data_IF_319838172097
#
_entry.id   IF_319838172097
#
_cell.length_a   1.000
_cell.length_b   1.000
_cell.length_c   1.000
_cell.angle_alpha   90.00
_cell.angle_beta   90.00
_cell.angle_gamma   90.00
#
_symmetry.space_group_name_H-M   'P 1'
#
loop_
_entity.id
_entity.type
_entity.pdbx_description
1 polymer ?
#
# COMPACT_ATOMS: atom_id res chain seq x y z
N UNK A 1 17.72 20.21 -27.87
CA UNK A 1 17.57 20.31 -26.91
C UNK A 1 16.90 19.24 -25.84
N UNK A 2 18.23 19.02 -25.05
CA UNK A 2 17.99 18.11 -24.36
C UNK A 2 16.57 18.16 -23.56
N UNK A 3 15.36 17.03 -23.79
CA UNK A 3 14.14 17.58 -23.15
C UNK A 3 14.58 16.76 -21.73
N UNK A 4 15.24 16.59 -21.31
CA UNK A 4 15.29 15.60 -19.87
C UNK A 4 14.87 16.67 -18.85
N UNK A 5 15.62 17.82 -18.79
CA UNK A 5 15.66 18.76 -17.32
C UNK A 5 14.51 20.33 -17.96
N UNK A 6 14.50 20.66 -17.35
CA UNK A 6 13.40 21.78 -17.28
C UNK A 6 13.65 23.07 -15.80
N UNK A 7 15.12 23.75 -16.38
CA UNK A 7 14.89 24.59 -15.01
C UNK A 7 14.10 25.90 -14.64
N UNK A 8 13.37 25.78 -13.56
CA UNK A 8 12.44 26.85 -13.16
C UNK A 8 12.78 28.01 -12.44
N UNK A 9 14.05 27.78 -12.15
CA UNK A 9 14.73 29.07 -11.89
C UNK A 9 14.50 29.08 -9.98
N UNK A 10 14.00 30.09 -8.74
CA UNK A 10 13.60 30.50 -8.04
C UNK A 10 12.33 29.98 -7.66
N UNK A 11 11.50 29.50 -6.92
CA UNK A 11 10.25 29.28 -6.48
C UNK A 11 10.31 29.88 -5.44
N UNK A 12 8.72 30.52 -5.45
CA UNK A 12 8.09 31.24 -3.94
C UNK A 12 7.47 31.01 -3.28
N UNK A 13 6.50 31.16 -2.14
CA UNK A 13 5.29 30.87 -1.93
C UNK A 13 5.18 29.20 -1.31
N UNK A 14 4.03 28.99 -0.91
CA UNK A 14 3.89 27.57 -0.63
C UNK A 14 3.71 26.85 -1.86
N UNK A 15 4.21 25.65 -2.10
CA UNK A 15 4.11 24.96 -3.18
C UNK A 15 3.00 23.63 -2.45
N UNK A 16 2.14 23.11 -3.83
CA UNK A 16 1.89 21.98 -3.69
C UNK A 16 2.37 20.62 -4.64
N UNK A 17 2.56 19.84 -3.95
CA UNK A 17 3.46 18.28 -4.37
C UNK A 17 2.54 17.23 -5.06
N UNK A 18 2.49 16.60 -5.89
CA UNK A 18 1.29 15.84 -5.74
C UNK A 18 1.79 14.57 -7.04
N UNK A 19 1.55 13.10 -7.20
CA UNK A 19 1.95 12.11 -8.27
C UNK A 19 0.37 11.79 -8.63
N UNK A 20 0.83 10.95 -10.12
CA UNK A 20 -0.30 9.83 -10.07
C UNK A 20 -1.87 10.14 -10.11
N UNK A 21 -2.47 11.07 -10.42
CA UNK A 21 -3.37 11.18 -11.39
C UNK A 21 -3.98 9.96 -11.62
N UNK A 22 -3.53 9.29 -12.65
CA UNK A 22 -4.16 8.28 -12.68
C UNK A 22 -5.73 8.47 -13.38
N UNK A 23 -5.84 8.85 -14.39
CA UNK A 23 -7.45 9.45 -15.09
C UNK A 23 -8.27 9.54 -14.17
N UNK A 24 -8.20 9.53 -12.93
CA UNK A 24 -8.92 9.94 -11.95
C UNK A 24 -9.30 11.11 -11.69
N UNK A 25 -10.71 11.84 -12.87
CA UNK A 25 -10.92 13.57 -12.42
C UNK A 25 -11.44 13.53 -11.18
N UNK A 26 -12.07 12.77 -10.64
CA UNK A 26 -12.75 12.98 -9.27
C UNK A 26 -11.50 13.81 -8.07
N UNK A 27 -10.81 13.22 -8.21
CA UNK A 27 -9.54 13.35 -7.39
C UNK A 27 -8.51 14.48 -7.90
N UNK A 28 -8.44 14.83 -9.34
CA UNK A 28 -7.98 15.82 -9.98
C UNK A 28 -9.02 17.15 -9.51
N UNK A 29 -10.09 17.47 -9.60
CA UNK A 29 -10.96 18.25 -9.70
C UNK A 29 -10.70 18.35 -7.60
N UNK A 30 -11.41 17.86 -7.10
CA UNK A 30 -10.87 18.22 -5.89
C UNK A 30 -9.73 18.84 -5.04
N UNK A 31 -8.31 18.20 -5.66
CA UNK A 31 -7.87 18.97 -5.42
C UNK A 31 -7.15 20.65 -5.97
N UNK A 32 -7.94 20.53 -7.31
CA UNK A 32 -7.99 21.78 -7.86
C UNK A 32 -9.16 22.72 -7.15
N UNK A 33 -9.79 22.29 -5.93
CA UNK A 33 -11.16 23.02 -5.15
C UNK A 33 -9.71 23.02 -4.15
N UNK A 34 -9.22 22.18 -3.80
CA UNK A 34 -8.25 22.21 -2.39
C UNK A 34 -7.23 23.66 -2.66
N UNK A 35 -6.86 23.63 -3.89
CA UNK A 35 -5.55 24.81 -3.93
C UNK A 35 -6.37 26.13 -3.94
N UNK A 36 -6.89 26.40 -4.71
CA UNK A 36 -8.29 27.31 -4.60
C UNK A 36 -8.51 27.72 -3.15
N UNK A 37 -8.86 27.04 -2.47
CA UNK A 37 -9.35 27.60 -0.92
C UNK A 37 -7.77 27.47 -0.57
N UNK A 38 -6.91 27.29 -0.34
CA UNK A 38 -5.36 27.40 -0.07
C UNK A 38 -5.11 28.73 -0.74
N UNK A 39 -5.25 29.53 -1.85
CA UNK A 39 -3.97 30.33 -2.38
C UNK A 39 -3.42 29.91 -2.66
N UNK A 40 -3.50 28.82 -3.71
CA UNK A 40 -1.90 28.01 -4.06
C UNK A 40 -2.10 27.95 -5.53
N UNK A 41 -1.30 29.23 -6.11
CA UNK A 41 -1.50 29.46 -7.53
C UNK A 41 -0.90 27.98 -8.25
N UNK A 42 -1.93 28.15 -10.09
CA UNK A 42 -1.43 26.78 -10.12
C UNK A 42 0.00 26.46 -10.62
N UNK A 43 0.86 27.21 -11.10
CA UNK A 43 2.01 27.80 -11.47
C UNK A 43 2.69 26.80 -10.16
N UNK A 44 2.52 26.86 -9.14
CA UNK A 44 3.08 26.34 -7.90
C UNK A 44 2.78 25.16 -7.41
N UNK A 45 2.00 24.08 -8.35
CA UNK A 45 1.65 22.87 -8.42
C UNK A 45 2.62 22.28 -9.10
N UNK A 46 3.22 20.99 -8.26
CA UNK A 46 3.72 20.33 -9.41
C UNK A 46 3.71 18.73 -9.14
N UNK A 47 3.04 18.06 -10.27
CA UNK A 47 3.24 16.88 -10.39
C UNK A 47 3.95 15.79 -10.78
N UNK A 48 4.32 14.72 -10.00
CA UNK A 48 5.59 13.42 -10.36
C UNK A 48 5.31 13.12 -11.53
N UNK A 49 4.14 13.00 -12.36
CA UNK A 49 3.58 12.53 -13.44
C UNK A 49 2.86 11.18 -13.47
N UNK A 50 2.48 10.54 -14.41
CA UNK A 50 1.30 9.56 -14.10
C UNK A 50 -0.12 10.56 -14.34
N UNK A 51 -0.06 11.23 -14.69
CA UNK A 51 -1.52 11.93 -15.01
C UNK A 51 -2.54 11.22 -15.77
N UNK A 52 -2.53 10.26 -16.60
CA UNK A 52 -3.29 8.97 -17.25
C UNK A 52 -2.79 7.39 -16.70
N UNK A 53 -3.71 6.79 -16.79
CA UNK A 53 -3.53 5.02 -16.78
C UNK A 53 -4.65 4.93 -15.91
N UNK A 54 -5.31 3.61 -15.95
CA UNK A 54 -5.51 2.98 -14.50
C UNK A 54 -6.94 3.41 -14.36
N UNK A 55 -7.30 4.36 -13.81
CA UNK A 55 -8.79 4.86 -14.06
C UNK A 55 -9.77 5.11 -15.36
N UNK A 56 -11.21 5.67 -15.45
CA UNK A 56 -11.64 5.42 -16.72
C UNK A 56 -11.71 7.00 -17.32
N UNK A 57 -11.16 8.11 -16.89
CA UNK A 57 -11.06 9.44 -17.59
C UNK A 57 -10.53 9.89 -18.13
N UNK A 58 -9.30 9.41 -19.04
CA UNK A 58 -8.34 10.04 -19.55
C UNK A 58 -7.91 11.17 -20.22
N UNK A 59 -9.10 11.58 -21.26
CA UNK A 59 -8.99 12.75 -21.81
C UNK A 59 -9.78 13.60 -20.86
N UNK A 60 -10.50 13.34 -20.27
CA UNK A 60 -10.51 14.61 -19.35
C UNK A 60 -10.32 14.91 -18.04
N UNK A 61 -9.42 14.02 -18.14
CA UNK A 61 -8.46 14.24 -16.84
C UNK A 61 -7.04 15.20 -17.09
N UNK A 62 -6.73 14.71 -18.41
CA UNK A 62 -5.33 15.62 -19.06
C UNK A 62 -6.17 16.99 -19.91
N UNK A 63 -7.13 16.95 -20.41
CA UNK A 63 -7.64 18.51 -20.60
C UNK A 63 -7.58 19.28 -19.73
N UNK A 64 -8.32 18.62 -18.24
CA UNK A 64 -8.56 19.35 -16.86
C UNK A 64 -7.14 19.83 -16.40
N UNK A 65 -6.36 19.02 -17.06
CA UNK A 65 -4.89 19.47 -15.88
C UNK A 65 -3.99 20.51 -16.64
N UNK A 66 -4.23 19.96 -18.22
CA UNK A 66 -3.56 21.03 -19.15
C UNK A 66 -4.54 22.76 -18.62
N UNK A 67 -5.91 22.53 -18.50
CA UNK A 67 -6.39 23.71 -18.86
C UNK A 67 -6.28 25.02 -17.16
N UNK A 68 -5.74 23.73 -15.76
CA UNK A 68 -5.21 24.12 -14.75
C UNK A 68 -3.99 25.33 -14.58
N UNK A 69 -3.60 24.53 -15.39
CA UNK A 69 -1.99 24.57 -15.69
C UNK A 69 -0.77 24.86 -14.62
N UNK A 70 -1.07 23.67 -13.90
CA UNK A 70 0.14 23.03 -12.99
C UNK A 70 1.17 22.04 -13.86
N UNK A 71 2.26 22.60 -13.32
CA UNK A 71 3.57 22.01 -13.93
C UNK A 71 3.30 20.13 -13.44
N UNK A 72 4.05 19.51 -14.89
CA UNK A 72 4.41 18.34 -14.28
C UNK A 72 5.95 17.57 -15.35
N UNK A 73 5.90 16.95 -14.78
CA UNK A 73 7.36 16.01 -15.58
C UNK A 73 6.44 15.02 -15.96
N UNK A 74 7.18 13.69 -17.07
CA UNK A 74 6.53 12.71 -17.82
C UNK A 74 7.07 11.91 -16.22
N UNK A 75 5.80 10.77 -16.35
CA UNK A 75 6.01 9.72 -15.68
C UNK A 75 6.50 8.29 -16.91
N UNK A 76 6.40 7.03 -16.54
CA UNK A 76 6.61 6.51 -17.18
C UNK A 76 5.63 5.88 -18.15
N UNK A 77 4.27 6.04 -17.80
CA UNK A 77 2.81 5.89 -18.76
C UNK A 77 2.91 7.08 -19.92
N UNK A 78 3.23 8.48 -19.97
CA UNK A 78 3.45 9.63 -20.78
C UNK A 78 4.48 9.46 -21.62
N UNK A 79 5.57 8.71 -21.01
CA UNK A 79 7.05 8.83 -21.91
C UNK A 79 6.53 7.48 -23.10
N UNK A 80 6.04 6.71 -22.88
CA UNK A 80 5.30 5.47 -23.09
C UNK A 80 3.77 5.97 -24.57
N UNK A 81 3.06 6.86 -24.02
CA UNK A 81 2.28 8.02 -24.78
C UNK A 81 3.10 8.28 -25.60
N UNK A 82 4.12 8.50 -25.70
CA UNK A 82 4.79 9.80 -26.48
C UNK A 82 5.98 9.52 -27.77
N UNK A 83 6.46 7.93 -26.96
CA UNK A 83 6.91 7.20 -28.32
C UNK A 83 5.62 6.11 -29.12
N UNK A 84 4.83 6.33 -28.91
CA UNK A 84 3.43 5.54 -29.72
C UNK A 84 3.92 4.41 -29.28
N UNK A 85 4.13 3.78 -28.18
CA UNK A 85 4.69 2.39 -27.65
C UNK A 85 4.07 1.63 -27.03
N UNK A 86 3.33 0.05 -27.55
CA UNK A 86 2.27 -0.90 -27.32
C UNK A 86 2.36 -1.40 -26.10
N UNK A 87 2.94 -0.61 -24.84
CA UNK A 87 3.44 -0.99 -23.21
C UNK A 87 3.35 -0.01 -22.53
N UNK A 88 2.78 0.14 -21.25
CA UNK A 88 3.10 0.80 -20.23
C UNK A 88 4.73 1.74 -19.47
N UNK A 89 5.59 0.32 -20.30
CA UNK A 89 6.87 0.96 -19.73
C UNK A 89 7.32 0.54 -18.18
N UNK A 90 6.26 0.39 -17.01
CA UNK A 90 6.02 -0.12 -15.63
C UNK A 90 7.77 -1.27 -15.63
N UNK A 91 8.60 -1.05 -14.75
CA UNK A 91 10.00 -2.38 -14.58
C UNK A 91 8.52 -3.56 -13.70
N UNK A 92 7.17 -3.99 -14.63
CA UNK A 92 7.05 -5.26 -13.96
C UNK A 92 7.46 -6.63 -14.24
N UNK A 93 7.48 -7.44 -13.22
CA UNK A 93 8.19 -8.89 -13.73
C UNK A 93 7.05 -9.52 -14.99
N UNK A 94 7.59 -9.84 -16.11
CA UNK A 94 7.05 -10.49 -16.93
C UNK A 94 6.34 -11.75 -15.89
N UNK A 95 5.03 -11.53 -17.20
CA UNK A 95 4.00 -12.62 -16.19
C UNK A 95 3.49 -12.27 -15.07
N UNK A 96 3.38 -11.27 -14.79
CA UNK A 96 3.02 -10.54 -13.43
C UNK A 96 1.48 -10.49 -13.40
N UNK A 97 0.58 -10.24 -12.37
CA UNK A 97 -0.76 -9.59 -12.41
C UNK A 97 -0.73 -8.14 -13.18
N UNK A 98 0.59 -7.56 -12.37
CA UNK A 98 0.26 -6.35 -12.79
C UNK A 98 0.55 -5.97 -14.38
N UNK A 99 1.89 -7.01 -15.24
CA UNK A 99 2.37 -6.91 -16.81
C UNK A 99 0.25 -6.97 -17.63
N UNK A 100 -0.45 -8.26 -16.66
CA UNK A 100 -1.89 -8.66 -17.36
C UNK A 100 -2.44 -7.28 -17.50
N UNK A 101 -2.79 -6.28 -16.32
CA UNK A 101 -3.20 -5.55 -16.15
C UNK A 101 -3.39 -4.26 -17.04
N UNK A 102 -1.72 -4.22 -16.89
CA UNK A 102 -1.28 -2.88 -17.99
C UNK A 102 -2.00 -2.73 -19.65
N UNK A 103 -2.41 -4.30 -19.94
CA UNK A 103 -2.65 -4.58 -21.12
C UNK A 103 -4.22 -4.32 -20.95
N UNK A 104 -4.93 -4.18 -20.25
CA UNK A 104 -5.93 -3.90 -20.33
C UNK A 104 -6.56 -2.22 -20.51
N UNK A 105 -5.59 -1.82 -18.83
CA UNK A 105 -5.68 -0.29 -19.39
C UNK A 105 -5.01 0.64 -19.88
N UNK A 106 -4.09 0.20 -20.37
CA UNK A 106 -3.14 1.22 -21.20
C UNK A 106 -3.68 1.40 -22.63
N UNK A 107 -3.80 0.21 -23.18
CA UNK A 107 -4.77 0.43 -25.41
C UNK A 107 -6.22 1.30 -24.47
N UNK A 108 -6.92 1.03 -23.15
CA UNK A 108 -7.89 2.09 -22.99
C UNK A 108 -7.09 3.38 -23.03
N UNK A 109 -6.54 3.73 -22.42
CA UNK A 109 -6.17 5.07 -22.33
C UNK A 109 -5.14 5.79 -23.61
N UNK A 110 -4.83 4.89 -24.06
CA UNK A 110 -4.07 5.38 -25.40
C UNK A 110 -5.12 5.23 -26.51
N UNK A 111 -6.31 4.82 -26.85
CA UNK A 111 -7.77 4.87 -27.36
C UNK A 111 -8.70 5.84 -27.12
N UNK A 112 -8.29 6.71 -26.09
CA UNK A 112 -9.13 7.34 -25.48
C UNK A 112 -8.62 8.78 -25.57
N UNK A 113 -8.00 9.06 -25.70
CA UNK A 113 -6.85 10.28 -25.63
C UNK A 113 -6.53 11.01 -27.48
N UNK A 114 -7.24 12.32 -27.57
CA UNK A 114 -7.21 12.85 -28.47
C UNK A 114 -5.63 13.15 -29.13
N UNK A 115 -5.63 13.35 -30.05
CA UNK A 115 -4.09 13.66 -30.80
C UNK A 115 -3.96 14.92 -30.20
N UNK A 116 -4.34 15.95 -29.66
CA UNK A 116 -4.25 17.05 -29.01
C UNK A 116 -3.38 16.77 -27.36
N UNK A 117 -4.27 16.13 -26.61
CA UNK A 117 -3.34 15.27 -25.65
C UNK A 117 -2.33 14.54 -25.70
N UNK A 118 -2.23 13.95 -26.61
CA UNK A 118 -0.83 13.38 -27.00
C UNK A 118 0.50 13.77 -27.44
N UNK A 119 -0.15 15.03 -28.18
CA UNK A 119 0.56 16.27 -28.35
C UNK A 119 1.45 16.89 -26.99
N UNK A 120 0.28 17.50 -25.88
CA UNK A 120 0.42 17.97 -24.75
C UNK A 120 1.52 17.16 -23.96
N UNK A 121 1.34 16.04 -24.40
CA UNK A 121 1.94 14.66 -23.43
C UNK A 121 3.30 15.01 -23.57
N UNK A 122 3.49 14.67 -24.93
CA UNK A 122 4.30 14.73 -25.66
C UNK A 122 6.05 15.95 -25.49
N UNK A 123 5.22 17.24 -24.74
CA UNK A 123 6.20 18.29 -24.35
C UNK A 123 6.09 18.08 -22.87
N UNK A 124 5.75 17.17 -22.27
CA UNK A 124 6.08 17.32 -20.66
C UNK A 124 8.03 16.94 -20.45
N UNK A 125 8.78 17.43 -19.54
CA UNK A 125 10.33 17.14 -19.38
C UNK A 125 10.57 15.95 -18.45
N UNK A 126 11.21 15.17 -18.93
CA UNK A 126 11.38 14.00 -17.98
C UNK A 126 11.60 14.43 -16.13
N UNK A 127 12.49 15.81 -15.87
CA UNK A 127 12.97 16.31 -15.02
C UNK A 127 12.34 17.85 -14.97
N UNK A 128 12.36 18.30 -13.70
CA UNK A 128 12.05 19.43 -13.38
C UNK A 128 13.37 20.14 -12.09
N UNK A 129 13.46 20.95 -12.26
CA UNK A 129 14.64 21.39 -10.83
C UNK A 129 14.59 22.77 -10.86
N UNK A 130 14.54 23.01 -9.50
CA UNK A 130 14.55 24.89 -9.14
C UNK A 130 15.10 24.88 -7.60
N UNK A 131 15.50 26.45 -7.24
CA UNK A 131 15.83 26.89 -5.71
C UNK A 131 14.51 26.99 -5.18
N UNK A 132 14.84 26.37 -3.58
CA UNK A 132 13.58 27.15 -2.65
C UNK A 132 14.13 26.62 -1.80
N UNK A 133 13.92 28.00 -1.32
CA UNK A 133 14.29 28.50 0.46
C UNK A 133 15.87 27.95 1.15
N UNK A 134 16.49 28.16 -0.67
CA UNK A 134 18.15 27.95 -0.16
C UNK A 134 18.79 26.76 -0.86
N UNK A 135 17.87 25.99 -1.14
CA UNK A 135 17.93 24.91 -1.13
C UNK A 135 17.76 24.23 -3.03
N UNK A 136 18.30 23.27 -3.46
CA UNK A 136 18.37 22.87 -4.94
C UNK A 136 17.53 21.65 -4.49
N UNK A 137 16.34 21.70 -5.34
CA UNK A 137 15.26 20.65 -5.41
C UNK A 137 15.26 20.30 -7.14
N UNK A 138 15.18 19.04 -7.10
CA UNK A 138 14.64 18.02 -7.99
C UNK A 138 13.25 17.14 -8.16
N UNK A 139 12.80 17.29 -9.19
CA UNK A 139 11.44 16.36 -9.78
C UNK A 139 11.88 15.38 -10.42
N UNK A 140 11.38 14.30 -9.54
CA UNK A 140 11.58 12.31 -10.54
C UNK A 140 10.50 11.88 -10.54
N UNK A 141 10.07 11.48 -11.32
CA UNK A 141 8.84 9.78 -11.26
C UNK A 141 9.21 9.08 -10.34
N UNK A 142 10.83 7.91 -10.66
CA UNK A 142 11.22 7.13 -10.21
C UNK A 142 11.95 7.23 -9.49
N UNK A 143 13.15 7.63 -10.91
CA UNK A 143 15.02 8.14 -9.91
C UNK A 143 15.65 8.91 -11.06
N UNK A 144 16.35 9.49 -10.87
CA UNK A 144 17.08 10.10 -12.09
C UNK A 144 17.82 8.89 -12.62
N UNK A 145 17.71 8.93 -14.13
CA UNK A 145 18.97 8.00 -15.09
C UNK A 145 17.44 6.60 -15.15
N UNK A 146 16.95 6.36 -14.35
CA UNK A 146 15.64 5.52 -13.98
C UNK A 146 13.81 5.81 -13.71
N UNK A 147 13.17 6.41 -14.80
CA UNK A 147 11.93 6.92 -14.40
C UNK A 147 10.98 5.55 -13.79
N UNK A 148 11.19 4.70 -13.82
CA UNK A 148 10.62 3.27 -13.45
C UNK A 148 11.14 2.78 -12.03
N UNK A 149 11.77 3.46 -11.81
CA UNK A 149 12.45 2.63 -10.39
C UNK A 149 11.76 2.52 -9.49
N UNK A 150 11.37 1.72 -8.43
CA UNK A 150 10.38 1.85 -7.57
C UNK A 150 11.31 1.94 -6.52
N UNK A 151 11.10 2.94 -6.19
CA UNK A 151 11.70 3.72 -4.76
C UNK A 151 11.18 4.09 -3.37
N UNK A 152 10.97 2.96 -2.65
CA UNK A 152 10.08 2.99 -1.22
C UNK A 152 11.36 3.51 0.11
N UNK A 153 10.68 3.79 1.61
CA UNK A 153 10.68 4.20 2.68
C UNK A 153 11.95 3.38 2.81
N UNK A 154 10.99 1.94 3.06
CA UNK A 154 12.30 0.80 3.81
C UNK A 154 13.53 0.52 2.74
N UNK A 155 13.63 0.50 1.25
CA UNK A 155 14.69 0.28 0.87
C UNK A 155 15.52 1.18 0.29
N UNK A 156 16.86 1.25 -0.70
CA UNK A 156 16.96 1.95 -1.87
C UNK A 156 17.74 2.81 -1.42
N UNK A 157 18.21 3.18 -0.47
CA UNK A 157 19.01 4.24 0.22
C UNK A 157 20.33 4.44 -0.32
N UNK A 158 20.95 3.60 -1.46
CA UNK A 158 22.42 3.58 -2.05
C UNK A 158 21.89 3.94 -3.55
N UNK A 159 20.32 3.81 -4.31
CA UNK A 159 19.62 4.52 -5.55
C UNK A 159 19.53 5.79 -4.99
N UNK A 160 18.90 6.28 -3.72
CA UNK A 160 18.89 7.89 -3.13
C UNK A 160 19.86 8.78 -3.49
N UNK A 161 20.88 7.68 -2.69
CA UNK A 161 22.38 8.74 -2.34
C UNK A 161 22.65 8.72 -3.99
N UNK A 162 22.25 7.81 -4.69
CA UNK A 162 22.97 8.17 -6.60
C UNK A 162 22.43 9.37 -6.86
N UNK A 163 20.99 9.44 -6.84
CA UNK A 163 20.57 10.20 -7.34
C UNK A 163 20.67 12.22 -6.98
N UNK A 164 20.79 12.00 -5.71
CA UNK A 164 21.77 13.35 -4.92
C UNK A 164 22.94 13.58 -5.36
N UNK A 165 23.51 12.51 -5.83
CA UNK A 165 25.20 12.73 -6.33
C UNK A 165 25.42 13.09 -7.78
N UNK A 166 24.06 12.92 -8.49
CA UNK A 166 23.72 12.83 -9.98
C UNK A 166 23.10 14.16 -10.48
N UNK A 167 22.52 14.77 -9.33
CA UNK A 167 21.84 15.83 -9.68
C UNK A 167 22.20 17.11 -8.73
N UNK A 168 23.14 16.78 -8.00
CA UNK A 168 23.37 17.79 -6.96
C UNK A 168 22.60 18.37 -6.32
N UNK A 169 21.44 18.04 -5.65
CA UNK A 169 20.42 18.22 -4.82
C UNK A 169 20.42 18.33 -3.66
N UNK A 170 19.68 19.28 -3.12
CA UNK A 170 19.52 18.93 -1.18
C UNK A 170 17.98 18.30 -1.17
N UNK A 171 17.35 18.55 -1.72
CA UNK A 171 15.63 17.75 -1.99
C UNK A 171 15.50 17.04 -3.02
N UNK A 172 14.74 15.92 -2.92
CA UNK A 172 14.34 14.96 -4.36
C UNK A 172 13.04 14.83 -3.61
N UNK A 173 11.97 15.56 -4.86
CA UNK A 173 10.83 14.86 -4.89
C UNK A 173 10.73 13.86 -5.69
N UNK A 174 10.00 12.78 -5.25
CA UNK A 174 9.83 11.48 -6.39
C UNK A 174 8.29 11.15 -6.50
N UNK A 175 8.25 10.24 -6.60
CA UNK A 175 6.74 10.00 -7.03
C UNK A 175 6.62 8.48 -7.15
N UNK A 176 5.90 7.50 -8.53
CA UNK A 176 5.99 6.17 -9.08
C UNK A 176 5.37 5.63 -8.22
N UNK A 177 5.81 5.32 -6.97
CA UNK A 177 5.79 4.08 -5.89
C UNK A 177 4.58 4.12 -5.34
N UNK A 178 3.55 5.33 -5.84
CA UNK A 178 1.95 4.99 -4.73
C UNK A 178 1.89 5.93 -3.49
N UNK A 179 3.24 5.54 -2.53
CA UNK A 179 2.97 5.84 -1.31
C UNK A 179 3.81 6.96 -1.15
N UNK A 180 2.92 7.54 0.09
CA UNK A 180 3.23 9.10 0.66
C UNK A 180 4.25 8.37 1.95
N UNK A 181 5.62 8.85 1.78
CA UNK A 181 6.84 8.72 2.67
C UNK A 181 7.79 10.35 2.71
N UNK A 182 8.97 10.59 3.95
CA UNK A 182 9.84 11.45 3.68
C UNK A 182 11.22 10.72 4.30
N UNK A 183 12.39 10.93 4.01
CA UNK A 183 13.41 10.24 4.45
C UNK A 183 14.49 11.38 4.76
N UNK A 184 14.90 11.35 5.01
CA UNK A 184 16.39 12.15 5.76
C UNK A 184 17.64 11.55 5.55
N UNK A 185 18.25 11.80 4.58
CA UNK A 185 19.67 10.72 4.49
C UNK A 185 20.48 12.10 4.31
N UNK A 186 21.50 11.53 5.91
CA UNK A 186 22.74 12.94 5.79
C UNK A 186 21.71 14.18 6.42
N UNK A 187 22.39 15.25 5.07
CA UNK A 187 21.79 16.35 4.91
C UNK A 187 20.54 16.51 4.38
N UNK A 188 20.46 15.44 3.45
CA UNK A 188 19.77 15.64 2.32
C UNK A 188 18.50 15.01 2.52
N UNK A 189 17.40 15.64 1.79
CA UNK A 189 15.54 14.87 2.31
C UNK A 189 15.36 14.33 0.87
N UNK A 190 14.65 13.29 1.30
CA UNK A 190 13.99 12.58 -0.15
C UNK A 190 12.49 12.75 0.40
N UNK A 191 11.46 13.13 -0.46
CA UNK A 191 10.20 13.45 -0.22
C UNK A 191 9.52 13.03 -1.45
N UNK A 192 8.35 12.17 -0.90
CA UNK A 192 7.79 11.60 -2.29
C UNK A 192 5.72 12.04 -1.69
N UNK A 193 5.06 12.67 -2.34
CA UNK A 193 3.80 13.37 -1.65
C UNK A 193 3.15 12.12 -1.84
N UNK A 194 3.14 11.21 -2.41
CA UNK A 194 1.96 10.38 -2.48
C UNK A 194 1.24 10.41 -3.82
N UNK A 195 0.38 9.62 -4.33
CA UNK A 195 -0.15 9.96 -5.20
C UNK A 195 -2.09 10.08 -5.30
N UNK A 196 -2.80 10.99 -5.66
CA UNK A 196 -4.04 11.35 -6.02
C UNK A 196 -5.26 10.74 -6.85
N UNK A 197 -4.69 9.70 -7.38
CA UNK A 197 -5.58 8.76 -8.25
C UNK A 197 -6.20 7.53 -7.68
N UNK A 198 -5.26 6.87 -6.98
CA UNK A 198 -5.36 5.89 -5.99
C UNK A 198 -5.10 5.76 -4.81
N UNK A 199 -5.60 5.04 -3.64
CA UNK A 199 -5.25 5.13 -2.48
C UNK A 199 -4.09 3.86 -1.78
N UNK A 200 -3.41 5.14 -0.72
CA UNK A 200 -2.04 4.14 -0.51
C UNK A 200 -1.61 3.32 0.23
N UNK A 201 -2.73 2.08 0.01
CA UNK A 201 -2.79 0.52 0.83
C UNK A 201 -3.04 0.97 1.97
N UNK A 202 -3.56 1.81 2.77
CA UNK A 202 -3.52 2.20 3.82
C UNK A 202 -5.09 2.04 4.70
N UNK A 203 -6.08 1.28 3.63
CA UNK A 203 -6.89 0.43 4.10
C UNK A 203 -8.38 2.04 4.36
N UNK A 204 -7.86 3.43 3.69
CA UNK A 204 -9.03 4.07 3.79
C UNK A 204 -9.04 4.89 2.47
N UNK A 205 -9.87 5.39 1.97
CA UNK A 205 -10.15 5.86 0.85
C UNK A 205 -10.00 7.54 0.20
N UNK A 206 -9.18 7.79 1.22
CA UNK A 206 -8.30 9.19 1.10
C UNK A 206 -6.85 8.80 0.16
N UNK A 207 -6.83 10.13 -0.46
CA UNK A 207 -5.63 10.10 -1.18
C UNK A 207 -5.01 11.36 -0.84
N UNK A 208 -3.56 11.24 -1.13
CA UNK A 208 -2.26 12.24 -0.44
C UNK A 208 -1.67 13.10 -1.59
N UNK A 209 -1.47 14.33 -0.77
CA UNK A 209 -0.36 14.93 -1.67
C UNK A 209 0.16 15.83 -0.35
N UNK A 210 1.70 17.31 -1.09
CA UNK A 210 2.26 17.81 0.10
C UNK A 210 2.11 18.80 0.03
N UNK A 211 2.41 19.80 1.14
CA UNK A 211 2.66 21.36 1.08
C UNK A 211 4.01 21.44 1.33
N UNK A 212 4.64 22.35 0.44
CA UNK A 212 5.97 23.05 0.61
C UNK A 212 6.04 24.19 1.17
N UNK A 213 6.17 25.06 2.30
CA UNK A 213 6.50 26.20 3.06
C UNK A 213 7.66 26.25 3.05
N UNK A 214 8.02 27.94 3.44
CA UNK A 214 9.27 28.30 4.17
C UNK A 214 8.93 29.08 5.45
N UNK A 215 9.31 28.07 6.55
CA UNK A 215 8.91 28.73 7.93
C UNK A 215 10.66 28.88 8.59
N UNK A 216 10.67 30.01 9.23
CA UNK A 216 11.74 30.39 10.20
C UNK A 216 12.64 30.27 9.00
N UNK A 217 13.17 30.42 7.89
CA UNK A 217 13.57 30.36 6.69
C UNK A 217 14.39 28.94 6.71
N UNK A 218 13.39 28.12 6.52
CA UNK A 218 13.87 26.75 6.76
C UNK A 218 12.90 25.88 5.87
N UNK A 219 13.07 25.31 5.42
CA UNK A 219 11.41 24.22 4.21
C UNK A 219 11.01 23.24 4.98
N UNK A 220 10.11 23.27 5.24
CA UNK A 220 8.86 22.60 5.93
C UNK A 220 8.01 21.88 4.39
N UNK A 221 7.75 20.76 4.49
CA UNK A 221 6.96 20.10 4.18
C UNK A 221 6.21 19.45 5.07
N UNK A 222 4.49 19.31 5.00
CA UNK A 222 3.67 18.88 5.33
C UNK A 222 2.71 17.59 4.04
N UNK A 223 2.90 16.51 5.25
CA UNK A 223 1.63 15.68 4.07
C UNK A 223 0.32 15.41 4.29
N UNK A 224 -0.30 15.88 3.03
CA UNK A 224 -1.84 16.01 3.74
C UNK A 224 -2.95 14.72 2.86
N UNK A 225 -3.76 14.77 3.51
CA UNK A 225 -4.63 13.68 2.30
C UNK A 225 -6.00 14.06 2.64
N UNK A 226 -6.82 14.11 1.56
CA UNK A 226 -8.05 14.40 1.11
C UNK A 226 -9.05 13.29 0.63
N UNK A 227 -10.34 13.42 0.75
CA UNK A 227 -11.31 12.37 0.24
C UNK A 227 -11.82 13.38 -0.89
N UNK A 228 -12.05 12.16 -1.68
CA UNK A 228 -12.63 12.45 -2.80
C UNK A 228 -13.66 11.57 -3.42
N UNK A 229 -14.69 11.70 -4.74
CA UNK A 229 -15.80 10.55 -4.91
C UNK A 229 -15.62 9.70 -5.55
N UNK A 230 -14.66 8.21 -5.00
CA UNK A 230 -14.08 7.44 -5.28
C UNK A 230 -15.18 6.42 -5.56
N UNK A 231 -16.65 6.43 -5.37
CA UNK A 231 -18.23 5.81 -5.82
C UNK A 231 -18.05 6.29 -6.87
N UNK A 232 -18.32 7.04 -7.54
CA UNK A 232 -18.18 7.91 -8.75
C UNK A 232 -16.98 7.26 -10.08
N UNK A 233 -15.63 7.22 -9.37
CA UNK A 233 -14.60 7.22 -9.74
C UNK A 233 -14.43 5.51 -10.06
N UNK A 234 -14.87 4.33 -9.02
CA UNK A 234 -14.95 2.74 -9.24
C UNK A 234 -16.34 3.06 -10.42
N UNK A 235 -17.45 3.15 -9.99
CA UNK A 235 -18.45 3.00 -10.74
C UNK A 235 -17.86 3.10 -12.42
N UNK A 236 -17.28 4.35 -12.76
CA UNK A 236 -16.77 4.65 -14.24
C UNK A 236 -15.89 3.71 -14.71
N UNK A 237 -14.94 3.13 -13.63
CA UNK A 237 -14.07 2.01 -14.17
C UNK A 237 -15.19 0.78 -14.75
N UNK A 238 -15.98 0.41 -13.52
CA UNK A 238 -16.74 -0.95 -14.11
C UNK A 238 -17.34 -0.76 -15.43
N UNK A 239 -17.81 0.07 -15.66
CA UNK A 239 -18.91 0.48 -16.82
C UNK A 239 -17.94 0.45 -17.61
N UNK A 240 -16.78 0.78 -17.71
CA UNK A 240 -15.76 0.85 -18.92
C UNK A 240 -14.88 -0.26 -19.46
N UNK A 241 -15.24 -1.47 -18.15
CA UNK A 241 -14.46 -3.50 -18.03
C UNK A 241 -12.94 -2.43 -17.45
N UNK A 242 -13.36 -1.49 -16.75
CA UNK A 242 -11.15 -1.70 -16.75
C UNK A 242 -11.27 -2.72 -15.05
N UNK A 243 -9.72 -3.06 -14.90
CA UNK A 243 -9.70 -3.93 -14.01
C UNK A 243 -10.38 -4.25 -12.56
N UNK A 244 -11.28 -4.77 -11.91
CA UNK A 244 -11.56 -5.02 -11.30
C UNK A 244 -10.95 -4.14 -10.13
N UNK A 245 -9.56 -5.48 -9.87
CA UNK A 245 -8.88 -5.16 -8.43
C UNK A 245 -8.50 -3.51 -8.51
N UNK A 246 -8.32 -2.65 -9.64
CA UNK A 246 -7.90 -1.11 -9.29
C UNK A 246 -9.34 -0.46 -8.88
N UNK A 247 -10.65 -0.79 -9.47
CA UNK A 247 -11.97 -0.46 -9.33
C UNK A 247 -11.99 -0.78 -7.51
N UNK A 248 -12.10 -1.95 -7.20
CA UNK A 248 -12.07 -1.82 -5.94
C UNK A 248 -11.25 -1.47 -4.73
N UNK A 249 -9.53 -0.97 -4.93
CA UNK A 249 -9.09 -0.43 -4.96
C UNK A 249 -9.53 0.87 -3.70
N UNK A 250 -10.16 1.49 -5.20
CA UNK A 250 -10.54 2.72 -4.79
C UNK A 250 -11.32 2.74 -3.64
N UNK A 251 -12.51 2.02 -3.09
CA UNK A 251 -13.52 1.64 -2.22
C UNK A 251 -12.77 1.33 -1.12
N UNK A 252 -11.77 -0.24 -1.12
CA UNK A 252 -11.13 -0.66 0.34
C UNK A 252 -9.93 0.04 0.55
N UNK A 253 -9.55 0.74 -0.39
CA UNK A 253 -8.19 1.15 -0.03
C UNK A 253 -7.19 0.14 0.49
N UNK A 254 -7.05 -1.04 -0.59
CA UNK A 254 -6.14 -1.62 -0.27
C UNK A 254 -6.04 -2.28 -1.50
N UNK A 255 -4.89 -2.23 -2.26
CA UNK A 255 -4.15 -3.07 -3.04
C UNK A 255 -4.04 -4.13 -3.29
N UNK A 256 -4.69 -4.96 -4.30
CA UNK A 256 -4.90 -6.38 -4.53
C UNK A 256 -3.54 -7.11 -4.92
N UNK A 257 -2.60 -6.37 -5.90
CA UNK A 257 -1.35 -6.57 -6.12
C UNK A 257 -0.22 -5.94 -5.42
N UNK A 258 0.59 -6.62 -4.53
CA UNK A 258 1.80 -6.03 -3.85
C UNK A 258 3.30 -6.08 -4.15
N UNK A 259 3.46 -7.21 -5.46
CA UNK A 259 4.47 -7.52 -5.67
C UNK A 259 5.78 -6.72 -5.98
N UNK A 260 4.86 -5.85 -5.92
CA UNK A 260 6.30 -4.33 -5.98
C UNK A 260 6.70 -4.28 -4.50
N UNK A 261 5.99 -4.68 -3.80
CA UNK A 261 6.49 -3.58 -2.66
C UNK A 261 7.06 -4.42 -1.94
N UNK A 262 8.16 -3.78 -0.96
CA UNK A 262 9.10 -4.53 -0.54
C UNK A 262 8.77 -4.88 0.79
N UNK A 263 9.12 -5.87 2.07
CA UNK A 263 8.51 -6.94 3.25
C UNK A 263 8.09 -5.94 3.78
N UNK A 264 8.28 -4.56 4.35
CA UNK A 264 8.22 -3.60 5.21
C UNK A 264 6.57 -3.05 5.10
N UNK A 265 6.77 -2.68 3.39
CA UNK A 265 5.41 -1.61 3.17
C UNK A 265 4.44 -2.75 2.85
N UNK A 266 4.81 -3.76 2.42
CA UNK A 266 3.61 -5.20 2.23
C UNK A 266 2.59 -5.21 3.95
N UNK A 267 3.59 -5.51 5.05
CA UNK A 267 3.45 -5.53 6.08
C UNK A 267 2.11 -4.43 7.03
N UNK A 268 2.24 -3.42 6.05
CA UNK A 268 1.53 -2.36 6.31
C UNK A 268 0.23 -2.27 5.48
N UNK A 269 -0.56 -3.18 4.44
CA UNK A 269 -1.33 -3.38 4.41
C UNK A 269 -2.56 -2.67 4.92
N UNK A 270 -3.04 -2.04 4.79
CA UNK A 270 -4.54 -1.77 5.26
C UNK A 270 -4.70 -1.31 6.73
N UNK A 271 -3.26 -0.52 7.17
CA UNK A 271 -3.18 -0.07 8.22
C UNK A 271 -2.90 1.57 7.88
N UNK A 272 -3.61 2.31 8.65
CA UNK A 272 -3.61 3.86 8.23
C UNK A 272 -2.42 4.69 8.21
N UNK A 273 -1.94 5.28 7.31
CA UNK A 273 -0.76 5.86 7.16
C UNK A 273 -1.06 7.03 8.00
N UNK A 274 -0.31 7.32 9.24
CA UNK A 274 -0.07 8.45 10.00
C UNK A 274 1.59 9.55 10.13
N UNK A 275 1.55 10.01 9.51
CA UNK A 275 3.23 11.04 8.95
C UNK A 275 3.35 12.16 9.92
N UNK A 276 1.98 12.94 10.58
CA UNK A 276 1.88 13.95 11.70
C UNK A 276 3.24 13.47 12.86
N UNK A 277 2.67 11.79 13.38
CA UNK A 277 3.93 11.16 13.94
C UNK A 277 5.00 11.23 13.81
N UNK A 278 6.10 12.29 14.76
CA UNK A 278 7.02 12.04 14.86
C UNK A 278 7.65 10.64 15.21
N UNK A 279 8.70 9.82 14.47
CA UNK A 279 9.19 8.74 14.73
C UNK A 279 9.38 8.32 16.14
N UNK A 280 8.39 8.14 17.58
CA UNK A 280 9.09 7.52 18.63
C UNK A 280 8.93 6.13 17.97
N UNK A 281 10.42 5.21 18.04
CA UNK A 281 10.41 3.83 18.18
C UNK A 281 9.12 3.56 18.77
N UNK A 282 8.14 3.12 18.81
CA UNK A 282 7.15 2.28 19.28
C UNK A 282 6.87 1.03 18.22
N UNK A 283 7.01 -0.43 19.09
CA UNK A 283 6.90 -1.70 19.21
C UNK A 283 4.91 -1.32 18.52
N UNK A 284 4.76 -2.51 18.06
CA UNK A 284 3.52 -2.53 17.15
C UNK A 284 2.72 -2.86 18.60
N UNK A 285 1.77 -1.75 18.38
CA UNK A 285 0.59 -1.95 19.80
C UNK A 285 -0.66 -1.68 18.59
N UNK A 286 -0.91 -2.99 18.12
CA UNK A 286 -2.31 -3.14 17.08
C UNK A 286 -3.58 -3.17 18.17
N UNK A 287 -4.24 -2.03 17.99
CA UNK A 287 -5.58 -2.78 18.35
C UNK A 287 -6.24 -1.73 17.40
N UNK A 288 -6.40 -2.61 15.67
CA UNK A 288 -7.90 -2.25 15.19
C UNK A 288 -9.11 -2.19 16.13
N UNK A 289 -9.83 -1.55 16.42
CA UNK A 289 -11.15 -1.98 17.00
C UNK A 289 -11.50 -2.85 15.80
N UNK A 290 -11.63 -4.36 15.59
CA UNK A 290 -12.44 -4.96 14.30
C UNK A 290 -14.25 -4.47 15.05
N UNK A 291 -15.22 -4.16 14.38
CA UNK A 291 -16.24 -4.63 14.05
C UNK A 291 -16.56 -5.69 15.56
N UNK A 292 -17.60 -5.57 16.53
CA UNK A 292 -17.79 -6.17 18.06
C UNK A 292 -18.46 -7.45 17.19
N UNK A 293 -17.19 -8.37 17.01
CA UNK A 293 -16.90 -10.03 17.15
C UNK A 293 -17.17 -10.75 18.50
N UNK A 294 -18.11 -12.11 18.26
CA UNK A 294 -18.50 -12.35 19.70
C UNK A 294 -17.20 -12.85 20.29
N UNK A 295 -15.70 -13.08 19.56
CA UNK A 295 -14.83 -13.22 20.28
C UNK A 295 -13.62 -11.91 20.00
N UNK A 296 -13.31 -10.90 20.85
CA UNK A 296 -12.43 -10.16 21.20
C UNK A 296 -10.72 -10.30 21.13
N UNK A 297 -10.27 -10.20 20.68
CA UNK A 297 -8.86 -10.93 20.93
C UNK A 297 -7.98 -10.21 22.24
N UNK A 298 -9.05 -8.87 22.58
CA UNK A 298 -8.49 -8.46 23.87
C UNK A 298 -8.94 -9.54 25.22
N UNK A 299 -9.77 -10.39 25.02
CA UNK A 299 -10.39 -10.70 25.89
C UNK A 299 -9.38 -12.41 26.66
N UNK A 300 -8.67 -12.45 25.32
CA UNK A 300 -7.69 -13.71 25.79
C UNK A 300 -6.43 -12.89 27.37
N UNK A 301 -6.29 -11.44 27.44
CA UNK A 301 -5.55 -11.24 28.53
C UNK A 301 -6.45 -11.68 29.96
N UNK A 302 -7.52 -11.75 29.69
CA UNK A 302 -8.48 -12.03 30.70
C UNK A 302 -8.83 -13.44 31.24
N UNK A 303 -7.83 -14.21 30.56
CA UNK A 303 -7.99 -15.92 30.78
C UNK A 303 -7.33 -16.15 32.18
N UNK A 304 -6.21 -15.18 32.43
CA UNK A 304 -5.79 -15.64 34.14
C UNK A 304 -6.35 -14.71 34.99
N UNK A 305 -7.69 -13.99 34.56
CA UNK A 305 -8.06 -13.82 35.90
C UNK A 305 -9.60 -15.09 36.09
N UNK A 306 -9.58 -15.86 35.74
CA UNK A 306 -10.77 -16.86 35.56
C UNK A 306 -10.53 -17.59 37.22
N UNK A 307 -9.78 -17.08 37.97
CA UNK A 307 -9.70 -17.40 39.54
C UNK A 307 -10.59 -16.77 40.13
N UNK A 308 -10.74 -15.78 39.73
CA UNK A 308 -11.27 -14.48 40.39
C UNK A 308 -12.81 -15.01 40.53
N UNK A 309 -13.32 -15.89 39.81
CA UNK A 309 -14.75 -16.80 39.60
C UNK A 309 -14.93 -17.80 40.25
N UNK A 310 -13.38 -18.74 40.38
CA UNK A 310 -13.35 -19.59 41.08
C UNK A 310 -12.36 -19.81 41.64
N UNK A 311 -11.65 -19.93 42.93
CA UNK A 311 -10.09 -19.69 43.26
C UNK A 311 -9.54 -20.82 43.35
N UNK A 312 -10.34 -21.83 44.02
CA UNK A 312 -9.19 -23.57 43.84
C UNK A 312 -9.54 -24.04 42.83
N UNK A 313 -10.86 -23.79 41.94
CA UNK A 313 -10.67 -24.75 40.78
C UNK A 313 -9.71 -23.91 39.85
N UNK A 314 -9.72 -22.75 39.66
CA UNK A 314 -9.08 -22.15 38.59
C UNK A 314 -7.57 -22.33 39.00
N UNK A 315 -6.84 -22.18 40.43
CA UNK A 315 -5.28 -22.74 40.74
C UNK A 315 -4.97 -24.29 40.57
N UNK A 316 -6.04 -25.11 40.41
CA UNK A 316 -5.50 -26.09 40.36
C UNK A 316 -5.78 -26.29 38.87
N UNK A 317 -6.43 -25.64 37.68
CA UNK A 317 -6.41 -25.96 36.61
C UNK A 317 -4.62 -25.07 36.21
N UNK A 318 -4.78 -23.86 36.37
CA UNK A 318 -3.17 -23.35 35.91
C UNK A 318 -2.35 -24.02 35.96
N UNK A 319 -1.98 -24.66 37.59
CA UNK A 319 -1.33 -25.60 37.95
C UNK A 319 -0.60 -26.88 36.88
N UNK A 320 -1.68 -27.29 36.55
CA UNK A 320 -1.50 -28.73 35.39
C UNK A 320 -1.29 -28.18 34.44
N UNK A 321 -2.01 -27.09 34.33
CA UNK A 321 -1.66 -26.49 32.63
C UNK A 321 -0.26 -25.86 32.42
N UNK A 322 0.19 -25.17 33.76
CA UNK A 322 1.70 -24.21 33.31
C UNK A 322 2.82 -26.03 33.19
N UNK A 323 2.43 -26.90 34.17
CA UNK A 323 3.17 -28.27 34.04
C UNK A 323 3.03 -29.21 33.15
N UNK A 324 1.89 -29.56 31.91
CA UNK A 324 1.75 -29.60 31.09
C UNK A 324 2.73 -29.12 30.02
N UNK A 325 2.81 -28.46 29.78
CA UNK A 325 3.99 -27.57 28.71
C UNK A 325 5.33 -27.43 29.22
N UNK A 326 5.53 -27.84 30.25
CA UNK A 326 7.45 -27.80 30.76
C UNK A 326 7.78 -29.05 30.06
N UNK A 327 9.36 -28.82 29.67
CA UNK A 327 9.92 -30.10 29.02
C UNK A 327 10.12 -31.04 29.81
N UNK A 328 9.92 -32.10 28.79
CA UNK A 328 10.03 -33.44 29.56
C UNK A 328 10.01 -34.31 28.75
N UNK A 329 9.27 -36.00 28.24
CA UNK A 329 9.47 -36.72 27.33
C UNK A 329 8.80 -35.96 25.88
N UNK A 330 8.60 -34.85 26.03
CA UNK A 330 8.08 -33.79 24.55
C UNK A 330 8.81 -32.79 24.88
N UNK A 331 9.67 -32.18 24.18
CA UNK A 331 10.07 -30.56 23.93
C UNK A 331 9.07 -29.79 24.06
N UNK A 332 9.34 -28.47 24.54
CA UNK A 332 8.47 -27.55 24.12
C UNK A 332 7.64 -27.46 22.92
N UNK A 333 8.83 -27.34 22.31
CA UNK A 333 8.73 -27.18 20.51
C UNK A 333 7.59 -28.11 19.99
N UNK A 334 7.87 -29.71 20.51
CA UNK A 334 6.94 -30.42 19.71
C UNK A 334 5.47 -30.24 20.40
N UNK A 335 5.42 -29.91 21.92
CA UNK A 335 3.81 -29.52 22.78
C UNK A 335 3.45 -28.26 21.47
N UNK A 336 3.92 -26.90 21.36
CA UNK A 336 3.04 -26.45 20.69
C UNK A 336 3.00 -26.70 19.37
N UNK A 337 3.22 -27.13 18.62
CA UNK A 337 2.69 -27.96 17.43
C UNK A 337 1.54 -28.76 17.69
N UNK A 338 2.15 -29.62 18.56
CA UNK A 338 0.27 -30.23 18.85
C UNK A 338 -0.78 -29.64 19.27
N UNK A 339 -0.31 -28.24 19.98
CA UNK A 339 -1.41 -27.41 20.59
C UNK A 339 -1.93 -26.79 19.61
N UNK A 340 -0.75 -26.22 18.33
CA UNK A 340 -1.66 -25.67 17.22
C UNK A 340 -2.33 -26.55 16.47
N UNK A 341 -2.17 -27.84 16.20
CA UNK A 341 -2.84 -28.50 15.46
C UNK A 341 -4.51 -28.83 16.20
N UNK A 342 -4.25 -29.39 17.43
CA UNK A 342 -5.41 -29.05 18.25
C UNK A 342 -6.09 -27.68 18.09
N UNK A 343 -5.88 -26.84 18.28
CA UNK A 343 -6.67 -25.21 17.85
C UNK A 343 -7.37 -25.25 16.89
N UNK A 344 -6.84 -25.65 15.62
CA UNK A 344 -7.54 -25.38 14.07
C UNK A 344 -8.24 -26.34 14.34
N UNK A 345 -8.16 -27.62 14.69
CA UNK A 345 -9.79 -28.99 14.83
C UNK A 345 -10.67 -28.67 15.87
N UNK A 346 -10.45 -27.39 16.46
CA UNK A 346 -11.14 -26.76 17.77
C UNK A 346 -11.82 -25.97 17.22
N UNK A 347 -11.01 -25.41 16.48
CA UNK A 347 -11.48 -24.05 15.90
C UNK A 347 -11.36 -22.62 16.90
N UNK A 348 -10.83 -22.57 17.57
CA UNK A 348 -10.36 -21.78 18.97
C UNK A 348 -9.63 -20.80 18.60
N UNK A 349 -9.89 -19.31 17.80
CA UNK A 349 -9.40 -18.38 17.77
C UNK A 349 -8.56 -17.71 18.48
N UNK A 350 -9.05 -18.00 19.67
CA UNK A 350 -7.79 -17.40 21.15
C UNK A 350 -6.56 -18.33 20.70
N UNK A 351 -6.82 -19.62 20.84
CA UNK A 351 -5.97 -21.20 20.75
C UNK A 351 -4.91 -20.22 19.37
N UNK A 352 -5.48 -20.33 18.40
CA UNK A 352 -4.69 -20.49 16.89
C UNK A 352 -3.45 -19.09 17.49
N UNK A 353 -4.11 -17.83 18.08
CA UNK A 353 -3.36 -16.73 18.02
C UNK A 353 -2.23 -16.89 19.30
N UNK A 354 -2.81 -17.66 19.93
CA UNK A 354 -1.59 -18.22 21.33
C UNK A 354 -0.33 -18.80 20.67
N UNK A 355 -0.90 -20.49 20.17
CA UNK A 355 -0.09 -21.24 19.84
C UNK A 355 0.73 -20.81 18.45
N UNK A 356 -0.05 -19.86 17.36
CA UNK A 356 0.89 -19.35 16.67
C UNK A 356 2.38 -18.30 16.84
N UNK A 357 1.95 -17.73 17.50
CA UNK A 357 3.20 -16.78 18.49
C UNK A 357 3.95 -17.34 19.22
N UNK A 358 3.30 -18.81 20.20
CA UNK A 358 4.18 -19.37 21.22
C UNK A 358 5.10 -19.99 20.14
N UNK A 359 4.91 -21.09 18.81
CA UNK A 359 5.61 -21.90 18.07
C UNK A 359 6.62 -21.08 17.48
N UNK A 360 6.38 -19.71 16.94
CA UNK A 360 7.20 -18.52 16.33
C UNK A 360 8.30 -18.25 17.58
N UNK A 361 8.04 -18.16 18.82
CA UNK A 361 9.10 -17.76 19.32
C UNK A 361 9.92 -19.04 20.21
N UNK A 362 9.57 -20.39 19.68
CA UNK A 362 10.64 -21.58 19.81
C UNK A 362 10.96 -22.06 18.58
N UNK A 363 11.11 -20.93 17.45
CA UNK A 363 11.69 -21.58 16.23
C UNK A 363 10.96 -22.27 15.21
N UNK A 364 9.93 -22.59 15.42
CA UNK A 364 9.19 -23.06 14.45
C UNK A 364 8.42 -22.53 13.16
N UNK A 365 8.93 -23.22 12.49
CA UNK A 365 9.14 -22.32 10.80
C UNK A 365 7.55 -22.09 10.52
N UNK A 366 6.69 -21.69 9.35
CA UNK A 366 5.76 -21.59 8.51
C UNK A 366 5.19 -23.02 7.81
N UNK A 367 6.02 -23.81 7.39
CA UNK A 367 6.34 -24.94 6.75
C UNK A 367 5.97 -26.13 8.06
N UNK A 368 6.44 -26.40 8.69
CA UNK A 368 6.28 -27.12 9.86
C UNK A 368 4.57 -26.81 10.59
N UNK A 369 4.56 -25.65 10.69
CA UNK A 369 3.41 -24.82 11.39
C UNK A 369 2.16 -25.45 10.34
N UNK A 370 2.53 -25.57 9.45
CA UNK A 370 1.43 -25.97 8.24
C UNK A 370 1.09 -27.51 7.98
N UNK A 371 2.52 -28.29 8.30
CA UNK A 371 2.50 -29.86 8.36
C UNK A 371 1.39 -30.40 9.25
N UNK A 372 1.72 -29.60 10.60
CA UNK A 372 0.80 -29.90 11.65
C UNK A 372 -0.05 -29.82 11.54
N UNK A 373 -1.30 -28.46 11.35
CA UNK A 373 -2.10 -27.90 10.43
C UNK A 373 -2.84 -29.35 9.63
N UNK A 374 -1.98 -29.48 8.69
CA UNK A 374 -2.72 -30.79 7.95
C UNK A 374 -2.98 -32.10 8.60
N UNK A 375 -1.72 -32.39 9.45
CA UNK A 375 -1.92 -32.98 10.56
C UNK A 375 -3.23 -33.72 10.88
N UNK A 376 -3.94 -31.98 11.64
CA UNK A 376 -5.07 -32.01 12.52
C UNK A 376 -6.04 -32.01 11.50
N UNK A 377 -6.02 -31.70 10.47
CA UNK A 377 -7.46 -31.76 9.44
C UNK A 377 -7.46 -33.33 8.87
N UNK A 378 -6.61 -33.96 9.02
CA UNK A 378 -6.85 -35.57 8.43
C UNK A 378 -7.33 -36.07 9.14
N UNK A 379 -6.83 -35.75 10.68
CA UNK A 379 -7.98 -36.59 11.72
C UNK A 379 -9.44 -36.33 11.24
N UNK A 380 -9.53 -35.18 11.76
CA UNK A 380 -10.93 -34.03 11.59
C UNK A 380 -11.95 -34.93 10.40
N UNK A 381 -11.37 -35.02 9.24
CA UNK A 381 -11.44 -35.22 8.25
C UNK A 381 -11.98 -36.99 8.00
N UNK A 382 -11.00 -37.75 8.25
CA UNK A 382 -11.01 -38.88 8.49
C UNK A 382 -12.19 -39.48 9.68
N UNK A 383 -12.30 -38.85 10.78
CA UNK A 383 -13.43 -39.06 11.36
C UNK A 383 -14.73 -38.44 10.97
N UNK A 384 -14.85 -37.33 10.37
CA UNK A 384 -16.17 -37.11 9.47
C UNK A 384 -16.44 -38.19 8.88
N UNK A 385 -15.74 -38.71 8.03
CA UNK A 385 -15.85 -39.94 7.03
C UNK A 385 -15.75 -41.70 7.48
N UNK A 386 -15.44 -41.78 8.53
CA UNK A 386 -15.98 -43.08 9.43
C UNK A 386 -17.25 -43.00 9.47
N UNK A 387 -17.59 -42.07 9.79
CA UNK A 387 -19.43 -41.78 10.46
C UNK A 387 -20.36 -42.22 9.13
N UNK A 388 -19.95 -42.00 8.13
CA UNK A 388 -20.19 -42.52 6.59
C UNK A 388 -20.68 -44.08 6.80
N UNK A 389 -20.09 -45.03 7.67
CA UNK A 389 -20.79 -46.15 8.13
C UNK A 389 -21.60 -46.73 9.05
N UNK A 390 -22.13 -45.31 9.78
CA UNK A 390 -23.76 -45.39 10.33
C UNK A 390 -24.81 -44.95 9.58
N UNK A 391 -24.17 -43.85 8.66
CA UNK A 391 -25.54 -43.69 7.92
C UNK A 391 -25.38 -44.82 6.62
N UNK A 392 -24.93 -45.72 5.84
CA UNK A 392 -25.09 -46.71 5.12
C UNK A 392 -25.54 -47.97 5.65
N UNK A 393 -25.17 -48.05 7.58
CA UNK A 393 -26.25 -48.96 8.08
C UNK A 393 -27.88 -48.72 8.00
N UNK A 394 -27.74 -47.32 8.28
CA UNK A 394 -29.61 -46.78 7.85
C UNK A 394 -29.74 -46.85 6.80
N UNK A 395 -28.90 -46.60 5.72
CA UNK A 395 -29.32 -46.91 4.02
C UNK A 395 -29.92 -48.12 4.32
N UNK A 396 -28.88 -48.78 4.32
CA UNK A 396 -29.43 -50.89 3.70
C UNK A 396 -30.37 -50.79 4.60
N UNK A 397 -30.68 -50.55 5.81
CA UNK A 397 -32.14 -50.95 6.29
C UNK A 397 -33.17 -50.35 6.00
N UNK A 398 -33.29 -49.31 5.00
CA UNK A 398 -34.51 -48.57 4.48
C UNK A 398 -34.12 -48.86 3.05
N UNK A 399 -33.61 -49.59 2.33
CA UNK A 399 -33.30 -49.67 1.46
C UNK A 399 -33.85 -51.34 0.81
N UNK A 400 -34.15 -51.97 1.42
CA UNK A 400 -34.87 -53.39 1.85
C UNK A 400 -35.83 -53.10 2.16
#
# INVERSE_FOLDING_TARGET
>A
MDKKINHLGEKTGKLLLFGGVYSNLQALEQLISITKEANIPAENCICTGDITGYCAQPEETIQAFRKWGALSIAGNVELQLANDSEDCGCDFKAGSRCDSFSKLWFPYTKGHLSQESLEYIATLPEYLSFDYGGKKITVVHGNYGNTSEFIFESNADTSKQKCFDDTKSDVIIAGHCGLPFHQTIKEKIWLNPGVIGMPANDGTTRVWYMVLEIQDGNIKYTHRSFEYDHTTAQQLMFKNHLPEAYADTLSSGIWDNMEILPELERMNQGIPINLDRKKQHTEPKTQKKMADSYYDPKDLRKFGKITEWSEELGTKFFDYYGTVFEEGALTAREKSLIALAVSHVVKCPYCIDAYTKDGLQKGITKEEMMEAVHVGAAIESGATLVHGVQMMNKYNKLSM
#
